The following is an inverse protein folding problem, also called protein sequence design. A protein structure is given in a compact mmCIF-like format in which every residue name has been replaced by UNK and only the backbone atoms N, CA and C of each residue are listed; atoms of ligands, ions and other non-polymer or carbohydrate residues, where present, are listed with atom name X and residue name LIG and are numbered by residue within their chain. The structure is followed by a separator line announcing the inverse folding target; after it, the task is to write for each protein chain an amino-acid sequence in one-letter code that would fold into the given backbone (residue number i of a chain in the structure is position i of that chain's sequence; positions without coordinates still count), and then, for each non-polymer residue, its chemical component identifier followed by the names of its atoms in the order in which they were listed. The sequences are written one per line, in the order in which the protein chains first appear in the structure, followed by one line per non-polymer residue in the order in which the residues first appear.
data_IF_924537723821
#
_entry.id   IF_924537723821
#
_cell.length_a   1.000
_cell.length_b   1.000
_cell.length_c   1.000
_cell.angle_alpha   90.00
_cell.angle_beta   90.00
_cell.angle_gamma   90.00
#
_symmetry.space_group_name_H-M   'P 1'
#
loop_
_entity.id
_entity.type
_entity.pdbx_description
1 polymer ?
#
# COMPACT_ATOMS: atom_id res chain seq x y z
N UNK A 1 -21.81 -15.22 -1.79
CA UNK A 1 -20.71 -15.71 -1.56
C UNK A 1 -19.44 -15.88 -2.22
N UNK A 2 -19.34 -15.88 -3.26
CA UNK A 2 -17.90 -15.54 -4.49
C UNK A 2 -17.26 -14.21 -3.64
N UNK A 3 -18.15 -12.86 -4.43
CA UNK A 3 -17.60 -11.99 -3.52
C UNK A 3 -16.78 -11.98 -2.12
N UNK A 4 -17.27 -12.69 -1.07
CA UNK A 4 -17.09 -12.63 0.14
C UNK A 4 -15.67 -12.95 0.32
N UNK A 5 -14.97 -14.45 -0.68
CA UNK A 5 -14.15 -15.54 -0.90
C UNK A 5 -13.15 -14.50 -1.51
N UNK A 6 -13.57 -13.86 -2.59
CA UNK A 6 -12.28 -13.55 -3.45
C UNK A 6 -11.97 -11.91 -2.28
N UNK A 7 -12.47 -11.17 -1.48
CA UNK A 7 -12.52 -9.90 -0.46
C UNK A 7 -11.34 -10.73 -0.08
N UNK A 8 -11.78 -11.95 0.93
CA UNK A 8 -10.70 -12.45 1.90
C UNK A 8 -9.52 -13.25 1.16
N UNK A 9 -9.39 -13.27 0.36
CA UNK A 9 -8.21 -13.60 -0.98
C UNK A 9 -7.28 -12.94 -1.20
N UNK A 10 -7.90 -11.60 -1.43
CA UNK A 10 -7.33 -10.49 -1.75
C UNK A 10 -7.02 -9.89 -0.26
N UNK A 11 -7.54 -9.58 0.68
CA UNK A 11 -6.79 -9.31 2.10
C UNK A 11 -5.92 -10.19 2.77
N UNK A 12 -5.89 -11.31 2.51
CA UNK A 12 -4.81 -12.60 2.89
C UNK A 12 -3.23 -12.05 2.07
N UNK A 13 -3.77 -11.75 0.87
CA UNK A 13 -2.34 -11.54 0.05
C UNK A 13 -2.10 -10.49 0.47
N UNK A 14 -3.00 -9.15 0.50
CA UNK A 14 -2.55 -7.79 0.87
C UNK A 14 -1.12 -8.00 2.42
N UNK A 15 -2.05 -8.85 3.56
CA UNK A 15 -1.40 -9.23 4.67
C UNK A 15 -0.23 -10.15 4.76
N UNK A 16 0.19 -10.62 3.51
CA UNK A 16 1.08 -11.37 3.24
C UNK A 16 2.24 -10.60 2.78
N UNK A 17 1.76 -9.39 1.87
CA UNK A 17 2.92 -8.87 1.27
C UNK A 17 3.43 -7.46 2.15
N UNK A 18 2.24 -6.94 2.79
CA UNK A 18 2.94 -5.91 3.99
C UNK A 18 3.49 -6.43 5.01
N UNK A 19 2.97 -7.88 5.38
CA UNK A 19 4.35 -8.96 6.45
C UNK A 19 5.96 -8.60 5.89
N UNK A 20 5.88 -9.44 4.32
CA UNK A 20 7.28 -9.52 4.21
C UNK A 20 8.10 -8.37 4.19
N UNK A 21 7.65 -7.14 3.98
CA UNK A 21 8.16 -6.12 3.39
C UNK A 21 8.42 -5.24 5.38
N UNK A 22 8.17 -5.61 6.53
CA UNK A 22 7.79 -5.27 7.70
C UNK A 22 6.86 -3.74 7.56
N UNK A 23 5.99 -3.96 6.71
CA UNK A 23 5.11 -2.94 6.40
C UNK A 23 3.78 -3.25 7.88
N UNK A 24 3.42 -2.50 8.19
CA UNK A 24 2.22 -2.51 9.07
C UNK A 24 1.20 -1.61 8.84
N UNK A 25 -0.24 -1.76 8.88
CA UNK A 25 -1.22 -0.64 8.94
C UNK A 25 -1.84 -0.45 9.93
N UNK A 26 -1.11 0.71 10.31
CA UNK A 26 -1.22 1.73 11.88
C UNK A 26 -2.98 2.11 11.91
N UNK A 27 -3.60 2.78 10.95
CA UNK A 27 -4.55 3.05 10.77
C UNK A 27 -5.86 2.93 9.25
N UNK A 28 -6.43 2.68 9.74
CA UNK A 28 -7.80 2.20 8.23
C UNK A 28 -9.06 2.99 8.48
N UNK A 29 -9.22 4.23 7.55
CA UNK A 29 -10.67 4.58 7.89
C UNK A 29 -10.78 4.96 5.92
N UNK A 30 -12.19 4.73 5.93
CA UNK A 30 -12.89 5.11 4.24
C UNK A 30 -12.19 6.56 3.48
N UNK A 31 -11.59 6.17 2.85
CA UNK A 31 -10.59 7.11 2.41
C UNK A 31 -9.19 7.21 2.55
N UNK A 32 -8.79 6.99 3.58
CA UNK A 32 -7.14 7.03 4.34
C UNK A 32 -7.18 5.59 4.95
N UNK A 33 -5.40 5.58 4.73
CA UNK A 33 -4.72 4.59 5.37
C UNK A 33 -3.95 5.00 5.49
N UNK A 34 -3.23 4.78 7.05
CA UNK A 34 -1.39 5.16 7.32
C UNK A 34 -0.85 3.80 7.40
N UNK A 35 0.02 3.76 6.75
CA UNK A 35 1.11 2.42 6.39
C UNK A 35 2.30 2.81 7.34
N UNK A 36 2.97 2.10 8.08
CA UNK A 36 3.87 2.49 8.82
C UNK A 36 5.08 1.05 8.58
N UNK A 37 6.32 1.16 8.15
CA UNK A 37 7.65 0.37 8.16
C UNK A 37 8.64 0.97 9.29
N UNK A 38 9.32 0.36 10.62
CA UNK A 38 10.47 0.68 10.94
C UNK A 38 11.30 0.50 9.98
N UNK A 39 11.38 0.43 9.01
CA UNK A 39 12.88 0.34 7.97
C UNK A 39 12.67 1.92 7.16
N UNK A 40 11.45 2.76 6.83
CA UNK A 40 10.99 3.55 6.58
C UNK A 40 11.55 5.04 7.43
N UNK A 41 11.96 4.55 8.78
CA UNK A 41 12.53 5.92 9.53
C UNK A 41 13.16 6.36 8.73
N UNK A 42 13.85 7.73 8.65
CA UNK A 42 14.71 8.22 8.11
C UNK A 42 15.25 7.67 7.09
N UNK A 43 14.86 7.24 6.63
CA UNK A 43 15.05 6.18 4.89
C UNK A 43 14.23 6.77 4.05
N UNK A 44 14.26 7.93 2.89
CA UNK A 44 13.62 7.84 2.23
C UNK A 44 13.61 7.21 0.93
N UNK A 45 14.56 6.62 1.06
CA UNK A 45 15.02 5.99 -0.51
C UNK A 45 14.38 4.40 -0.40
N UNK A 46 13.98 4.16 0.57
CA UNK A 46 13.06 3.04 1.03
C UNK A 46 11.87 2.92 0.64
N UNK A 47 11.29 4.15 0.28
CA UNK A 47 9.77 4.46 0.56
C UNK A 47 9.07 4.88 -0.76
N UNK A 48 10.36 5.69 -1.12
CA UNK A 48 10.28 6.63 -2.50
C UNK A 48 9.93 6.07 -3.73
N UNK A 49 10.04 4.98 -3.70
CA UNK A 49 9.75 4.28 -4.95
C UNK A 49 8.51 4.32 -4.99
N UNK A 50 7.49 3.43 -3.91
CA UNK A 50 6.65 3.47 -3.47
C UNK A 50 5.67 4.38 -3.61
N UNK A 51 6.39 5.70 -3.25
CA UNK A 51 5.47 6.84 -3.27
C UNK A 51 5.45 7.31 -4.91
N UNK A 52 6.36 7.11 -5.56
CA UNK A 52 6.75 7.27 -6.89
C UNK A 52 5.50 7.10 -7.67
N UNK A 53 5.16 5.38 -7.65
CA UNK A 53 4.56 4.05 -7.92
C UNK A 53 2.65 5.03 -8.19
N UNK A 54 2.56 4.87 -6.48
CA UNK A 54 0.86 5.77 -6.29
C UNK A 54 0.76 7.04 -6.85
N UNK A 55 1.87 8.00 -6.95
CA UNK A 55 1.47 8.92 -7.55
C UNK A 55 0.67 9.15 -8.99
N UNK A 56 1.19 8.05 -9.54
CA UNK A 56 0.60 7.71 -10.52
C UNK A 56 -1.13 6.79 -10.65
N UNK A 57 -1.30 6.84 -9.81
CA UNK A 57 -3.02 6.30 -9.37
C UNK A 57 -3.82 7.34 -9.20
N UNK A 58 -4.93 6.80 -10.76
CA UNK A 58 -6.06 8.03 -10.64
C UNK A 58 -6.63 8.45 -9.48
N UNK A 59 -7.17 7.55 -8.32
CA UNK A 59 -8.09 7.27 -7.11
C UNK A 59 -7.32 7.65 -6.10
N UNK A 60 -5.70 7.73 -5.82
CA UNK A 60 -4.83 8.62 -4.86
C UNK A 60 -4.96 10.11 -4.82
N UNK A 61 -5.28 10.33 -3.92
CA UNK A 61 -5.19 12.18 -3.90
C UNK A 61 -4.70 12.74 -3.15
N UNK A 62 -4.08 11.92 -2.04
CA UNK A 62 -2.34 12.33 -1.26
C UNK A 62 -1.84 11.41 -0.96
N UNK A 63 -0.65 11.76 -0.64
CA UNK A 63 0.78 10.64 -0.42
C UNK A 63 1.55 11.57 0.77
N UNK A 64 1.61 11.51 2.03
CA UNK A 64 2.53 12.05 2.67
C UNK A 64 3.37 11.15 3.79
N UNK A 65 4.12 11.31 3.56
CA UNK A 65 5.82 10.73 3.71
C UNK A 65 5.93 11.38 5.21
N UNK A 66 6.30 10.68 6.82
CA UNK A 66 6.88 11.42 7.68
C UNK A 66 8.02 10.69 8.64
N UNK A 67 9.37 11.01 7.81
CA UNK A 67 10.82 10.67 8.45
C UNK A 67 10.68 9.95 9.33
N UNK A 68 10.66 10.52 9.97
CA UNK A 68 10.41 10.92 12.01
C UNK A 68 9.69 9.61 12.45
N UNK A 69 9.07 9.13 11.49
CA UNK A 69 7.55 8.23 12.23
C UNK A 69 7.88 7.09 11.20
N UNK A 70 8.61 6.97 10.41
CA UNK A 70 8.60 5.80 9.25
C UNK A 70 7.04 6.00 8.83
N UNK A 71 6.37 6.70 8.93
CA UNK A 71 4.99 6.69 8.04
C UNK A 71 4.15 7.22 7.24
N UNK A 72 3.79 6.21 5.87
CA UNK A 72 3.11 6.70 5.23
C UNK A 72 1.60 6.84 4.88
N UNK A 73 0.86 8.34 4.79
CA UNK A 73 -0.70 8.79 5.16
C UNK A 73 -0.77 8.63 3.47
N UNK A 74 -1.89 7.83 3.12
CA UNK A 74 -2.74 7.92 1.52
C UNK A 74 -4.00 8.40 2.12
N UNK A 75 -4.16 8.81 1.34
CA UNK A 75 -6.04 9.63 0.74
C UNK A 75 -5.93 8.96 -0.39
N UNK A 76 -7.22 8.41 -0.33
CA UNK A 76 -7.56 7.97 -1.62
C UNK A 76 -9.20 8.13 -2.21
N UNK A 77 -9.79 8.01 -2.94
CA UNK A 77 -11.28 7.52 -3.42
C UNK A 77 -11.70 6.01 -2.60
N UNK A 78 -12.71 6.66 -1.64
CA UNK A 78 -13.73 5.12 -1.25
C UNK A 78 -14.61 5.15 -1.95
N UNK A 79 -14.82 5.81 -3.05
CA UNK A 79 -16.62 6.05 -3.95
C UNK A 79 -16.39 4.08 -3.86
N UNK A 80 -17.36 3.34 -3.74
CA UNK A 80 -18.15 1.98 -3.50
C UNK A 80 -18.05 1.28 -4.97
N UNK A 81 -17.17 2.27 -6.32
CA UNK A 81 -17.37 1.28 -7.32
C UNK A 81 -16.04 0.90 -7.42
N UNK A 82 -15.92 -0.40 -7.95
CA UNK A 82 -14.41 -1.49 -7.73
C UNK A 82 -13.89 -1.48 -6.68
N UNK A 83 -14.05 -0.97 -5.32
CA UNK A 83 -12.67 -0.98 -4.48
C UNK A 83 -12.01 -2.25 -4.24
N UNK A 84 -12.48 -3.50 -4.55
CA UNK A 84 -11.61 -4.40 -4.69
C UNK A 84 -10.75 -4.73 -5.87
N UNK A 85 -10.93 -4.38 -6.95
CA UNK A 85 -10.14 -4.39 -8.09
C UNK A 85 -8.51 -3.32 -7.89
N UNK A 86 -9.33 -1.78 -7.39
CA UNK A 86 -8.35 -1.33 -7.19
C UNK A 86 -6.94 -1.76 -5.50
N UNK A 87 -8.03 -2.46 -4.88
CA UNK A 87 -7.17 -3.44 -3.92
C UNK A 87 -6.04 -3.82 -4.58
N UNK A 88 -6.47 -5.07 -5.46
CA UNK A 88 -5.80 -5.89 -6.26
C UNK A 88 -4.35 -5.16 -6.89
N UNK A 89 -4.97 -3.88 -8.04
CA UNK A 89 -4.02 -3.79 -8.64
C UNK A 89 -3.20 -3.26 -7.75
N UNK A 90 -3.39 -2.51 -6.58
CA UNK A 90 -2.52 -1.95 -5.55
C UNK A 90 -1.20 -3.26 -5.14
N UNK A 91 -2.11 -4.29 -4.81
CA UNK A 91 -0.78 -5.48 -4.51
C UNK A 91 0.18 -5.95 -5.53
N UNK A 92 -0.24 -6.12 -6.82
CA UNK A 92 0.06 -6.39 -8.44
C UNK A 92 1.80 -5.42 -8.05
N UNK A 93 1.24 -4.25 -7.79
CA UNK A 93 2.07 -3.12 -8.13
C UNK A 93 3.10 -3.36 -6.78
N UNK A 94 2.82 -3.78 -5.40
CA UNK A 94 4.06 -4.00 -4.64
C UNK A 94 4.81 -5.03 -4.84
N UNK A 95 3.95 -5.63 -5.50
CA UNK A 95 4.89 -7.09 -5.70
C UNK A 95 5.84 -7.10 -6.84
N UNK A 96 5.86 -5.73 -7.71
CA UNK A 96 6.34 -5.52 -9.05
C UNK A 96 7.70 -4.84 -8.51
N UNK A 97 7.43 -4.04 -7.56
CA UNK A 97 8.78 -3.34 -7.07
C UNK A 97 9.57 -3.78 -6.17
N UNK A 98 8.64 -4.98 -5.14
CA UNK A 98 9.85 -5.95 -4.29
C UNK A 98 10.94 -6.94 -5.25
N UNK A 99 10.15 -7.34 -6.74
CA UNK A 99 10.77 -8.08 -7.85
C UNK A 99 11.95 -7.28 -8.06
N UNK A 100 11.83 -5.77 -8.70
CA UNK A 100 13.41 -5.13 -9.34
C UNK A 100 14.30 -5.05 -8.34
N UNK A 101 13.92 -4.57 -6.55
CA UNK A 101 14.93 -4.80 -6.01
C UNK A 101 16.11 -5.66 -5.50
N UNK A 102 15.64 -7.37 -5.76
CA UNK A 102 16.26 -7.74 -5.24
C UNK A 102 17.24 -8.56 -6.65
N UNK A 103 17.01 -7.95 -7.83
CA UNK A 103 18.00 -8.21 -9.08
C UNK A 103 19.05 -6.99 -9.01
N UNK A 104 19.60 -5.93 -8.14
CA UNK A 104 20.71 -5.29 -8.02
C UNK A 104 21.67 -6.10 -6.73
#
# INVERSE_FOLDING_TARGET
MLHKVKELQLANRMKKVLKRHAIEIAHQIPGRIRLKSPNWKNNPHIVNPLINQFKHETRIFSIDYTAETGSLLITYDFSPVDHLKQLEEWVEQIERISIEGEKQ
#
